data_IF_150136982571
#
_entry.id   IF_150136982571
#
_cell.length_a   1.000
_cell.length_b   1.000
_cell.length_c   1.000
_cell.angle_alpha   90.00
_cell.angle_beta   90.00
_cell.angle_gamma   90.00
#
_symmetry.space_group_name_H-M   'P 1'
#
loop_
_entity.id
_entity.type
_entity.pdbx_description
1 polymer ?
#
# COMPACT_ATOMS: atom_id res chain seq x y z
N UNK A 1 -2.11 -10.81 23.61
CA UNK A 1 -2.78 -10.35 24.90
C UNK A 1 -3.02 -8.98 25.32
N UNK A 2 -1.94 -7.74 25.15
CA UNK A 2 -2.22 -6.92 25.35
C UNK A 2 -3.72 -6.33 25.15
N UNK A 3 -3.78 -5.83 23.40
CA UNK A 3 -4.75 -5.81 22.49
C UNK A 3 -6.63 -6.15 23.24
N UNK A 4 -6.19 -7.43 23.24
CA UNK A 4 -7.39 -7.90 23.69
C UNK A 4 -7.90 -7.63 25.18
N UNK A 5 -6.93 -7.04 26.09
CA UNK A 5 -7.20 -6.59 27.63
C UNK A 5 -7.82 -5.34 27.51
N UNK A 6 -6.95 -4.41 26.37
CA UNK A 6 -7.54 -3.21 26.39
C UNK A 6 -8.56 -2.95 25.65
N UNK A 7 -8.93 -3.56 24.53
CA UNK A 7 -10.57 -4.17 24.24
C UNK A 7 -11.72 -4.06 25.19
N UNK A 8 -11.12 -5.19 26.08
CA UNK A 8 -12.49 -5.55 27.20
C UNK A 8 -12.34 -4.46 27.90
N UNK A 9 -11.77 -3.77 28.43
CA UNK A 9 -11.60 -2.77 29.28
C UNK A 9 -12.01 -1.43 28.29
N UNK A 10 -12.37 -1.52 27.46
CA UNK A 10 -12.95 0.00 26.75
C UNK A 10 -11.80 0.82 26.32
N UNK A 11 -10.15 0.64 26.04
CA UNK A 11 -9.28 1.60 26.02
C UNK A 11 -8.91 1.80 24.64
N UNK A 12 -9.20 0.78 23.69
CA UNK A 12 -9.14 0.65 22.37
C UNK A 12 -10.67 -0.20 21.57
N UNK A 13 -11.08 0.74 20.57
CA UNK A 13 -11.89 0.21 20.09
C UNK A 13 -11.47 -1.28 19.52
N UNK A 14 -12.45 -2.02 18.94
CA UNK A 14 -12.11 -3.24 17.97
C UNK A 14 -12.18 -2.92 16.34
N UNK A 15 -10.81 -3.16 15.80
CA UNK A 15 -11.21 -2.75 14.56
C UNK A 15 -11.50 -4.28 13.32
N UNK A 16 -12.35 -4.03 12.55
CA UNK A 16 -12.40 -5.16 11.74
C UNK A 16 -12.31 -4.54 9.97
N UNK A 17 -12.12 -5.76 9.08
CA UNK A 17 -12.00 -5.34 7.82
C UNK A 17 -13.30 -4.71 6.76
N UNK A 18 -13.18 -3.96 6.32
CA UNK A 18 -14.30 -3.31 5.50
C UNK A 18 -14.15 -3.20 4.19
N UNK A 19 -14.40 -3.68 3.16
CA UNK A 19 -14.56 -3.92 1.87
C UNK A 19 -14.78 -3.27 1.17
N UNK A 20 -14.63 -2.33 -0.26
CA UNK A 20 -15.72 -1.95 -0.65
C UNK A 20 -16.06 -2.89 -2.08
N UNK A 21 -14.90 -4.10 -2.59
CA UNK A 21 -15.12 -4.82 -2.88
C UNK A 21 -15.16 -5.90 -2.60
N UNK A 22 -14.36 -7.48 -2.88
CA UNK A 22 -14.29 -8.65 -2.56
C UNK A 22 -13.88 -8.78 -0.94
N UNK A 23 -14.86 -8.94 -0.15
CA UNK A 23 -14.57 -9.84 1.01
C UNK A 23 -14.73 -11.41 1.38
N UNK A 24 -13.15 -11.50 1.39
CA UNK A 24 -12.89 -13.37 1.52
C UNK A 24 -13.54 -13.37 3.20
N UNK A 25 -14.29 -14.26 3.43
CA UNK A 25 -14.89 -14.26 4.58
C UNK A 25 -13.54 -15.29 5.69
N UNK A 26 -13.98 -14.56 7.05
CA UNK A 26 -13.08 -15.43 8.19
C UNK A 26 -11.55 -15.32 8.34
N UNK A 27 -11.21 -14.20 7.44
CA UNK A 27 -9.83 -13.88 7.42
C UNK A 27 -9.71 -13.04 8.91
N UNK A 28 -8.57 -13.75 10.04
CA UNK A 28 -7.96 -12.55 10.71
C UNK A 28 -8.01 -10.96 10.62
N UNK A 29 -8.77 -9.99 11.23
CA UNK A 29 -8.14 -8.87 10.70
C UNK A 29 -6.78 -8.52 11.79
N UNK A 30 -5.82 -8.49 11.37
CA UNK A 30 -4.47 -8.09 11.71
C UNK A 30 -4.07 -6.54 11.42
N UNK A 31 -4.03 -5.60 12.56
CA UNK A 31 -3.45 -4.21 11.82
C UNK A 31 -2.44 -4.37 11.28
N UNK A 32 -1.07 -4.48 11.99
CA UNK A 32 -0.06 -5.35 11.33
C UNK A 32 0.11 -6.56 11.50
N UNK A 33 0.51 -7.03 10.33
CA UNK A 33 0.93 -8.39 10.34
C UNK A 33 2.52 -8.71 11.25
N UNK A 34 2.66 -9.89 11.71
CA UNK A 34 3.75 -10.42 11.93
C UNK A 34 4.56 -10.51 10.88
N UNK A 35 6.05 -10.46 10.75
CA UNK A 35 7.33 -10.39 9.92
C UNK A 35 7.17 -12.15 9.48
N UNK A 36 7.21 -12.67 10.30
CA UNK A 36 7.24 -14.35 10.06
C UNK A 36 6.40 -14.66 9.02
N UNK A 37 5.18 -13.69 8.47
CA UNK A 37 4.09 -14.15 7.46
C UNK A 37 5.32 -14.06 6.16
N UNK A 38 6.06 -13.07 5.95
CA UNK A 38 6.93 -12.15 5.02
C UNK A 38 8.56 -12.64 5.08
N UNK A 39 8.86 -13.63 5.24
CA UNK A 39 9.72 -14.21 5.26
C UNK A 39 11.49 -13.58 4.03
N UNK A 40 10.63 -12.78 3.41
CA UNK A 40 11.21 -12.49 2.05
C UNK A 40 11.55 -10.91 2.23
N UNK A 41 10.91 -10.45 3.13
CA UNK A 41 11.56 -8.73 3.48
C UNK A 41 12.55 -7.96 3.73
N UNK A 42 13.91 -9.48 4.51
CA UNK A 42 14.97 -8.98 4.40
C UNK A 42 15.49 -8.78 3.12
N UNK A 43 15.13 -9.43 2.03
CA UNK A 43 15.57 -9.14 0.62
C UNK A 43 15.03 -7.71 0.36
N UNK A 44 13.97 -7.21 0.59
CA UNK A 44 13.06 -5.99 0.21
C UNK A 44 14.05 -4.74 0.61
N UNK A 45 14.32 -5.12 2.20
CA UNK A 45 14.80 -4.29 2.96
C UNK A 45 16.42 -4.16 2.69
N UNK A 46 17.29 -5.40 2.27
CA UNK A 46 18.70 -5.08 1.95
C UNK A 46 18.70 -4.43 0.64
N UNK A 47 17.80 -4.46 -0.24
CA UNK A 47 17.87 -3.73 -1.30
C UNK A 47 17.16 -2.05 -1.25
N UNK A 48 17.39 -1.72 0.04
CA UNK A 48 16.97 -0.16 0.29
C UNK A 48 17.46 0.71 -0.32
N UNK A 49 19.10 0.58 -0.66
CA UNK A 49 19.89 2.11 -0.61
C UNK A 49 19.75 1.78 -2.41
N UNK A 50 19.72 0.96 -2.56
CA UNK A 50 19.51 0.73 -4.56
C UNK A 50 18.00 1.42 -5.11
N UNK A 51 16.87 1.27 -4.51
CA UNK A 51 15.44 1.22 -4.45
C UNK A 51 15.89 2.95 -4.29
N UNK A 52 16.32 3.36 -3.16
CA UNK A 52 16.24 5.14 -2.82
C UNK A 52 16.98 5.72 -3.79
N UNK A 53 18.01 5.27 -4.58
CA UNK A 53 18.95 5.69 -5.58
C UNK A 53 18.03 5.94 -6.76
N UNK A 54 17.63 4.83 -7.15
CA UNK A 54 16.61 4.93 -8.47
C UNK A 54 15.21 5.76 -8.27
N UNK A 55 14.79 5.87 -6.84
CA UNK A 55 13.77 6.90 -6.59
C UNK A 55 14.36 8.63 -6.72
N UNK A 56 15.46 8.74 -6.03
CA UNK A 56 15.95 10.04 -6.46
C UNK A 56 16.26 10.87 -7.49
N UNK A 57 17.03 9.58 -8.22
CA UNK A 57 17.34 9.80 -9.90
C UNK A 57 15.77 10.23 -10.48
N UNK A 58 14.49 9.25 -10.37
CA UNK A 58 13.15 9.64 -10.81
C UNK A 58 13.04 11.13 -10.08
N UNK A 59 12.90 11.42 -9.06
CA UNK A 59 12.38 12.20 -8.12
C UNK A 59 12.92 13.73 -9.15
N UNK A 60 14.55 13.84 -9.39
CA UNK A 60 15.27 14.39 -10.46
C UNK A 60 15.48 14.98 -11.35
N UNK A 61 14.42 13.69 -12.10
CA UNK A 61 14.00 13.77 -13.65
C UNK A 61 12.96 14.63 -13.78
N UNK A 62 12.81 15.62 -15.00
CA UNK A 62 11.90 16.74 -15.34
C UNK A 62 10.93 15.86 -15.83
N UNK A 63 11.36 15.08 -16.72
CA UNK A 63 10.74 14.31 -17.36
C UNK A 63 9.57 13.20 -16.46
N UNK A 64 10.37 12.51 -15.14
CA UNK A 64 9.44 11.88 -14.48
C UNK A 64 7.97 12.41 -13.69
N UNK A 65 7.19 11.98 -14.31
CA UNK A 65 5.58 12.55 -13.91
C UNK A 65 5.04 11.89 -12.97
N UNK A 66 4.94 12.72 -11.83
CA UNK A 66 4.11 11.86 -10.41
C UNK A 66 2.88 12.27 -10.99
N UNK A 67 2.14 11.27 -10.06
CA UNK A 67 0.21 11.74 -10.78
C UNK A 67 -0.41 11.38 -9.78
N UNK A 68 -0.85 12.36 -9.64
CA UNK A 68 -2.06 12.22 -8.10
C UNK A 68 -2.55 10.97 -8.14
N UNK A 69 -2.46 10.65 -6.16
CA UNK A 69 -2.86 9.78 -5.97
C UNK A 69 -4.45 9.15 -6.40
N UNK A 70 -5.16 10.43 -6.08
CA UNK A 70 -7.04 10.78 -5.72
C UNK A 70 -7.16 11.50 -7.28
N UNK A 71 -7.58 10.93 -7.48
CA UNK A 71 -8.22 11.65 -9.12
C UNK A 71 -9.40 11.28 -9.31
N UNK A 72 -10.50 11.77 -8.81
CA UNK A 72 -12.52 11.65 -8.51
C UNK A 72 -12.96 12.06 -9.92
N UNK A 73 -13.82 11.34 -10.12
CA UNK A 73 -14.71 11.36 -11.90
C UNK A 73 -15.47 13.14 -11.24
N UNK A 74 -15.70 13.55 -12.53
CA UNK A 74 -16.47 14.62 -12.40
C UNK A 74 -17.85 14.80 -11.83
N UNK A 75 -18.52 15.68 -10.76
CA UNK A 75 -19.41 15.84 -10.50
C UNK A 75 -19.75 15.01 -8.85
N UNK A 76 -18.44 14.24 -8.59
CA UNK A 76 -18.86 13.37 -7.54
C UNK A 76 -18.67 14.21 -6.25
N UNK A 77 -19.73 14.47 -5.40
CA UNK A 77 -19.80 14.76 -3.83
C UNK A 77 -18.86 14.98 -3.04
N UNK A 78 -18.71 16.16 -2.29
CA UNK A 78 -17.67 16.66 -1.19
C UNK A 78 -17.42 15.49 -0.25
N UNK A 79 -15.88 14.82 -0.63
CA UNK A 79 -15.51 13.24 0.59
C UNK A 79 -14.49 14.13 1.18
N UNK A 80 -14.23 12.81 2.28
CA UNK A 80 -12.93 13.31 2.77
C UNK A 80 -11.75 13.23 1.87
N UNK A 81 -11.84 12.75 0.43
CA UNK A 81 -10.58 12.64 -0.74
C UNK A 81 -10.47 14.39 -1.30
N UNK A 82 -11.38 15.31 -1.19
CA UNK A 82 -11.82 16.57 -1.86
C UNK A 82 -10.39 17.03 -1.41
N UNK A 83 -9.97 17.19 -0.57
CA UNK A 83 -8.68 18.11 -0.28
C UNK A 83 -7.48 17.49 -0.98
N UNK A 84 -7.17 15.94 -1.62
CA UNK A 84 -6.48 15.50 -2.31
C UNK A 84 -6.49 15.14 -3.61
N UNK A 85 -7.66 15.58 -4.28
CA UNK A 85 -8.49 15.21 -5.66
C UNK A 85 -7.54 16.15 -6.28
N UNK A 86 -6.83 15.05 -7.49
CA UNK A 86 -5.97 15.82 -8.65
C UNK A 86 -4.93 16.85 -8.08
N UNK A 87 -4.27 16.81 -6.58
CA UNK A 87 -3.23 16.74 -6.08
C UNK A 87 -2.01 16.18 -6.07
N UNK A 88 -0.99 16.94 -6.13
CA UNK A 88 0.58 16.06 -5.82
C UNK A 88 0.50 16.54 -4.20
N UNK A 89 -0.25 16.43 -3.31
CA UNK A 89 0.17 16.75 -1.99
C UNK A 89 0.13 15.11 -1.48
N UNK A 90 -0.38 14.18 -2.55
CA UNK A 90 0.05 13.02 -2.26
C UNK A 90 -0.19 12.32 -3.56
N UNK A 91 1.03 12.32 -4.26
CA UNK A 91 1.52 11.55 -5.64
C UNK A 91 2.21 10.34 -5.83
N UNK A 92 2.24 9.84 -7.08
CA UNK A 92 2.66 8.40 -7.28
C UNK A 92 3.19 8.37 -8.59
N UNK A 93 4.69 7.33 -8.32
CA UNK A 93 5.22 6.72 -9.33
C UNK A 93 4.78 5.56 -9.79
N UNK A 94 3.99 5.23 -10.06
CA UNK A 94 3.71 3.71 -10.70
C UNK A 94 4.84 2.96 -11.46
N UNK A 95 4.75 1.31 -10.79
CA UNK A 95 5.68 1.01 -11.33
C UNK A 95 4.35 -0.52 -11.99
N UNK A 96 3.41 -0.70 -11.10
CA UNK A 96 2.75 -1.71 -11.65
C UNK A 96 1.30 -0.95 -10.83
N UNK A 97 0.24 -0.98 -12.01
CA UNK A 97 -1.04 -0.42 -11.63
C UNK A 97 -2.04 -1.52 -12.05
N UNK A 98 -2.71 -1.97 -11.14
CA UNK A 98 -3.87 -2.60 -11.44
C UNK A 98 -3.70 -4.19 -12.39
N UNK A 99 -2.33 -4.66 -12.13
CA UNK A 99 -1.63 -5.93 -12.17
C UNK A 99 -0.70 -5.54 -13.80
N UNK A 100 -1.14 -4.07 -14.36
CA UNK A 100 -0.26 -3.76 -15.50
C UNK A 100 1.24 -3.19 -15.26
N UNK A 101 1.67 -3.76 -15.91
CA UNK A 101 3.80 -3.04 -15.98
C UNK A 101 3.72 -1.96 -16.65
N UNK A 102 4.24 -0.75 -16.00
CA UNK A 102 4.66 -0.24 -16.86
C UNK A 102 5.93 0.00 -17.12
N UNK A 103 6.19 -0.37 -18.58
CA UNK A 103 7.83 -0.20 -18.74
C UNK A 103 8.40 0.63 -19.17
N UNK A 104 7.80 1.83 -19.24
CA UNK A 104 8.72 3.30 -19.39
C UNK A 104 9.41 3.88 -17.92
N UNK A 105 8.36 3.27 -16.86
CA UNK A 105 8.53 3.34 -15.17
C UNK A 105 9.36 2.79 -14.73
N UNK A 106 9.35 1.05 -15.75
CA UNK A 106 10.37 0.12 -15.03
C UNK A 106 11.16 0.47 -15.40
N UNK A 107 12.15 1.02 -16.76
CA UNK A 107 13.15 1.05 -16.89
C UNK A 107 13.90 2.42 -16.27
N UNK A 108 12.78 3.14 -15.76
CA UNK A 108 13.51 4.39 -14.67
C UNK A 108 14.22 3.77 -13.25
N UNK A 109 13.22 2.42 -12.66
CA UNK A 109 13.95 1.91 -11.77
C UNK A 109 14.33 0.68 -12.14
N UNK A 110 15.09 0.36 -12.63
CA UNK A 110 15.12 -1.40 -13.22
C UNK A 110 15.60 -1.99 -12.33
N UNK A 111 16.50 -2.05 -11.19
CA UNK A 111 16.44 -3.12 -10.25
C UNK A 111 15.65 -3.34 -9.06
N UNK A 112 14.77 -1.90 -8.72
CA UNK A 112 13.53 -2.22 -8.16
C UNK A 112 12.50 -3.16 -8.95
N UNK A 113 12.48 -2.89 -10.23
CA UNK A 113 11.41 -3.97 -10.97
C UNK A 113 11.55 -5.15 -11.12
N UNK A 114 13.29 -5.64 -11.52
CA UNK A 114 13.41 -6.96 -11.01
C UNK A 114 13.01 -7.51 -10.04
N UNK A 115 13.25 -6.53 -8.85
CA UNK A 115 13.54 -7.31 -7.39
C UNK A 115 11.95 -7.59 -7.16
N UNK A 116 11.00 -6.45 -7.78
CA UNK A 116 9.20 -6.81 -7.73
C UNK A 116 9.03 -8.31 -8.70
N UNK A 117 9.51 -8.39 -9.67
CA UNK A 117 9.36 -10.25 -10.36
C UNK A 117 9.89 -10.80 -9.67
N UNK A 118 10.83 -10.64 -8.63
CA UNK A 118 11.45 -12.15 -8.07
C UNK A 118 10.50 -12.15 -6.55
N UNK A 119 9.78 -11.61 -5.89
CA UNK A 119 8.95 -11.18 -4.81
C UNK A 119 7.93 -11.95 -5.15
N UNK A 120 7.49 -12.59 -4.08
CA UNK A 120 5.84 -13.51 -4.29
C UNK A 120 5.13 -12.49 -3.82
N UNK A 121 4.85 -11.48 -5.06
CA UNK A 121 3.71 -10.45 -4.72
C UNK A 121 2.64 -10.79 -5.46
N UNK A 122 1.66 -10.19 -4.64
CA UNK A 122 -0.31 -10.51 -5.31
C UNK A 122 -0.02 -10.48 -6.57
N UNK A 123 -0.83 -11.26 -7.83
CA UNK A 123 -1.07 -11.57 -9.45
C UNK A 123 -2.23 -11.73 -9.32
N UNK A 124 -3.24 -10.51 -9.89
CA UNK A 124 -4.55 -10.94 -9.82
C UNK A 124 -4.96 -9.95 -10.96
N UNK A 125 -4.95 -10.80 -12.86
CA UNK A 125 -5.34 -9.97 -13.24
C UNK A 125 -6.20 -8.94 -13.78
N UNK A 126 -6.23 -7.57 -13.95
CA UNK A 126 -6.99 -6.52 -13.90
C UNK A 126 -7.09 -5.66 -12.60
N UNK A 127 -6.41 -6.32 -10.92
CA UNK A 127 -6.49 -5.93 -9.97
C UNK A 127 -4.93 -5.45 -9.42
N UNK A 128 -4.50 -6.64 -9.67
CA UNK A 128 -3.14 -6.32 -8.82
C UNK A 128 -2.09 -6.61 -9.79
N UNK A 129 -0.59 -6.54 -9.16
CA UNK A 129 -0.46 -5.68 -8.30
C UNK A 129 -0.75 -4.39 -8.73
N UNK A 130 -0.76 -3.51 -7.38
CA UNK A 130 0.06 -2.40 -7.58
C UNK A 130 1.25 -2.14 -6.67
N UNK A 131 2.36 -1.32 -7.69
CA UNK A 131 3.74 -1.09 -7.21
C UNK A 131 3.85 0.46 -7.27
N UNK A 132 4.54 1.25 -6.23
CA UNK A 132 4.42 2.61 -6.82
C UNK A 132 5.21 2.99 -5.28
N UNK A 133 6.02 4.19 -5.92
CA UNK A 133 6.69 5.30 -5.29
C UNK A 133 5.53 6.11 -4.74
N UNK A 134 5.08 6.01 -3.50
CA UNK A 134 4.46 7.08 -2.94
C UNK A 134 4.85 8.15 -2.38
N UNK A 135 4.59 9.40 -2.71
CA UNK A 135 5.02 10.76 -2.11
C UNK A 135 3.84 11.05 -1.57
N UNK A 136 4.43 11.36 -0.25
CA UNK A 136 3.31 12.83 0.42
C UNK A 136 4.13 14.42 1.00
N UNK A 137 3.71 15.32 0.43
CA UNK A 137 3.86 16.56 0.69
C UNK A 137 4.33 17.02 2.17
N UNK A 138 5.42 17.98 2.49
CA UNK A 138 5.46 18.40 3.62
C UNK A 138 4.10 18.84 4.42
N UNK A 139 3.92 18.88 5.66
CA UNK A 139 2.30 19.25 5.65
C UNK A 139 0.85 18.35 5.30
N UNK A 140 1.53 17.26 4.66
CA UNK A 140 0.02 16.35 4.20
C UNK A 140 -0.18 15.50 5.13
N UNK A 141 -1.71 15.01 4.57
CA UNK A 141 -2.26 14.40 5.08
C UNK A 141 -3.32 13.48 4.57
N UNK A 142 -3.40 12.29 4.86
CA UNK A 142 -3.97 11.02 4.26
C UNK A 142 -4.86 10.66 5.19
N UNK A 143 -6.34 10.75 5.08
CA UNK A 143 -7.39 11.24 5.87
C UNK A 143 -7.18 9.38 5.98
N UNK A 144 -8.29 9.11 6.97
CA UNK A 144 -9.02 7.68 7.53
C UNK A 144 -9.57 7.13 6.47
N UNK A 145 -9.10 5.66 6.17
CA UNK A 145 -9.88 5.10 5.12
C UNK A 145 -9.45 3.90 5.22
N UNK A 146 -10.10 2.99 3.69
CA UNK A 146 -10.07 1.29 4.39
C UNK A 146 -9.68 1.15 2.81
N UNK A 147 -9.30 -0.49 2.51
CA UNK A 147 -8.88 -0.72 0.72
C UNK A 147 -10.03 -1.31 0.78
N UNK A 148 -9.70 -2.04 -0.79
CA UNK A 148 -10.70 -2.06 -1.63
C UNK A 148 -11.61 -3.99 -1.15
N UNK A 149 -10.23 -5.06 -0.77
CA UNK A 149 -10.27 -6.24 -0.37
C UNK A 149 -9.20 -6.71 0.45
N UNK A 150 -9.80 -7.98 1.26
CA UNK A 150 -8.76 -8.90 2.14
C UNK A 150 -8.45 -9.66 2.15
N UNK A 151 -8.32 -9.74 0.63
CA UNK A 151 -7.43 -11.16 -0.50
C UNK A 151 -5.89 -10.76 -0.45
N UNK A 152 -5.71 -9.43 -0.51
CA UNK A 152 -4.25 -8.55 -0.26
C UNK A 152 -3.87 -7.76 0.92
N UNK A 153 -2.86 -7.52 1.02
CA UNK A 153 -1.94 -6.89 2.08
C UNK A 153 -1.66 -6.05 1.64
N UNK A 154 -1.09 -4.92 1.87
CA UNK A 154 -0.28 -4.14 1.69
C UNK A 154 1.30 -4.02 2.50
N UNK A 155 2.48 -4.31 1.57
CA UNK A 155 4.14 -3.84 1.98
C UNK A 155 4.67 -2.42 2.26
N UNK A 156 4.75 -2.07 3.04
CA UNK A 156 5.59 -0.76 2.64
C UNK A 156 6.95 -0.43 3.23
N UNK A 157 7.67 -0.14 2.43
CA UNK A 157 9.07 0.02 2.77
C UNK A 157 10.00 1.27 2.56
N UNK A 158 9.78 2.19 3.67
CA UNK A 158 10.11 3.57 3.91
C UNK A 158 11.37 3.89 3.54
N UNK A 159 11.16 4.70 2.31
CA UNK A 159 12.97 5.43 1.98
C UNK A 159 13.03 6.70 2.21
N UNK A 160 12.20 7.58 2.09
CA UNK A 160 12.82 8.82 2.94
C UNK A 160 11.67 9.20 3.82
N UNK A 161 11.88 9.28 5.00
CA UNK A 161 11.19 9.60 6.17
C UNK A 161 11.20 10.40 7.16
N UNK A 162 11.28 11.83 6.86
CA UNK A 162 11.59 12.97 7.72
C UNK A 162 10.75 12.73 9.51
N UNK A 163 11.69 13.22 10.58
CA UNK A 163 10.74 13.29 11.58
C UNK A 163 9.54 13.77 11.51
N UNK A 164 8.39 13.44 12.26
CA UNK A 164 7.12 13.53 12.74
C UNK A 164 6.21 12.94 11.16
N UNK A 165 6.42 11.84 10.60
CA UNK A 165 5.75 11.32 9.50
C UNK A 165 5.01 9.98 10.61
N UNK A 166 3.74 9.91 10.46
CA UNK A 166 3.26 8.29 11.30
C UNK A 166 2.31 8.14 10.36
N UNK A 167 1.97 7.00 10.75
CA UNK A 167 1.12 5.82 10.17
C UNK A 167 0.12 5.01 11.14
N UNK A 168 -1.16 5.31 11.14
CA UNK A 168 -1.77 4.64 11.88
C UNK A 168 -2.77 3.55 10.99
N UNK A 169 -2.83 2.21 11.98
CA UNK A 169 -3.62 1.07 11.34
C UNK A 169 -4.57 0.84 12.57
N UNK A 170 -5.89 0.79 12.44
CA UNK A 170 -6.75 0.74 13.52
C UNK A 170 -6.58 1.51 14.68
N UNK A 171 -6.00 0.85 15.90
CA UNK A 171 -5.84 1.54 16.76
C UNK A 171 -4.44 1.42 17.46
N UNK A 172 -3.46 1.27 16.27
CA UNK A 172 -1.78 1.12 16.81
C UNK A 172 -1.15 2.31 15.72
N UNK A 173 -1.01 3.12 16.41
CA UNK A 173 0.42 4.30 15.39
C UNK A 173 1.62 3.88 15.41
N UNK A 174 2.12 4.08 14.47
CA UNK A 174 3.46 3.53 14.01
C UNK A 174 4.74 5.29 13.42
N UNK A 175 5.95 5.20 13.85
CA UNK A 175 6.42 5.98 12.79
C UNK A 175 7.04 5.18 11.65
N UNK A 176 7.40 5.40 10.71
CA UNK A 176 8.42 4.70 9.74
C UNK A 176 9.82 4.71 10.26
N UNK A 177 10.22 3.63 10.05
CA UNK A 177 11.87 3.10 10.08
C UNK A 177 12.48 3.08 8.82
N UNK A 178 13.01 4.23 8.23
CA UNK A 178 13.72 3.88 6.67
C UNK A 178 14.68 2.53 6.73
N UNK A 179 14.22 2.19 5.82
CA UNK A 179 14.50 0.85 5.60
C UNK A 179 14.01 -0.25 6.45
N UNK A 180 12.91 -0.08 6.98
CA UNK A 180 12.30 -1.31 7.43
C UNK A 180 10.87 -1.35 7.25
N UNK A 181 10.71 -2.76 6.35
CA UNK A 181 9.55 -2.92 5.82
C UNK A 181 8.55 -3.48 6.76
N UNK A 182 7.27 -3.54 6.72
CA UNK A 182 6.42 -3.94 6.87
C UNK A 182 5.29 -4.15 6.59
N UNK A 183 4.15 -5.03 6.87
CA UNK A 183 2.79 -5.69 6.04
C UNK A 183 1.64 -5.38 7.45
N UNK A 184 0.56 -4.39 6.88
CA UNK A 184 -0.66 -4.35 7.01
C UNK A 184 -1.72 -4.54 6.27
N UNK A 185 -3.03 -4.93 7.06
CA UNK A 185 -4.08 -5.21 6.75
C UNK A 185 -4.79 -3.76 5.89
N UNK A 186 -5.04 -3.17 4.76
CA UNK A 186 -5.33 -2.07 4.19
C UNK A 186 -6.61 -2.11 4.43
N UNK A 187 -7.77 -3.05 4.92
CA UNK A 187 -9.10 -2.91 4.79
C UNK A 187 -9.44 -2.46 6.67
N UNK A 188 -8.13 -2.90 6.70
CA UNK A 188 -8.25 -1.88 7.99
C UNK A 188 -8.07 -0.40 8.39
N UNK A 189 -9.18 0.50 8.60
CA UNK A 189 -9.31 1.95 8.36
C UNK A 189 -7.92 2.44 8.97
N UNK A 190 -7.17 3.12 8.17
CA UNK A 190 -5.85 3.58 8.44
C UNK A 190 -5.82 5.16 7.23
N UNK A 191 -4.58 5.70 8.50
CA UNK A 191 -4.30 7.09 7.60
C UNK A 191 -3.09 7.73 8.21
N UNK A 192 -2.41 8.52 7.68
CA UNK A 192 -0.99 9.02 7.03
C UNK A 192 -0.59 10.32 7.54
N UNK A 193 -0.13 10.74 8.17
CA UNK A 193 0.77 12.11 8.66
C UNK A 193 2.33 12.25 8.24
N UNK A 194 2.62 13.61 7.40
CA UNK A 194 3.43 14.55 7.13
C UNK A 194 3.53 15.13 7.89
N UNK A 195 4.11 15.41 9.18
CA UNK A 195 4.04 16.61 9.76
C UNK A 195 5.10 17.67 9.66
N UNK A 196 6.34 16.98 8.61
CA UNK A 196 7.57 17.59 8.55
C UNK A 196 7.31 18.60 7.76
N UNK A 197 8.79 18.98 7.40
CA UNK A 197 8.90 20.59 6.49
C UNK A 197 9.38 20.02 5.04
N UNK A 198 9.75 18.39 4.67
CA UNK A 198 10.18 17.61 3.77
C UNK A 198 9.35 16.53 3.15
N UNK A 199 9.47 16.27 2.20
CA UNK A 199 8.26 14.98 1.37
C UNK A 199 9.07 14.08 2.06
N UNK A 200 7.60 13.09 2.38
CA UNK A 200 7.95 11.65 3.02
C UNK A 200 7.80 10.97 1.65
N UNK A 201 8.46 9.92 0.80
CA UNK A 201 8.42 8.59 0.42
C UNK A 201 8.61 7.21 0.63
N UNK A 202 7.30 6.18 -0.17
CA UNK A 202 7.27 4.85 0.58
C UNK A 202 7.21 3.92 -0.95
N UNK A 203 7.70 3.20 -0.95
CA UNK A 203 7.64 1.81 -1.68
C UNK A 203 6.55 1.49 -1.34
N UNK A 204 5.37 1.54 -1.94
CA UNK A 204 4.39 0.65 -1.96
C UNK A 204 3.61 -0.69 -2.61
N UNK A 205 3.52 -1.68 -2.20
CA UNK A 205 3.78 -3.34 -2.92
C UNK A 205 2.54 -3.79 -2.47
N UNK A 206 1.73 -4.67 -3.63
CA UNK A 206 0.38 -4.80 -2.76
C UNK A 206 0.75 -6.68 -2.80
N UNK A 207 0.25 -7.60 -2.16
CA UNK A 207 1.07 -8.98 -1.59
C UNK A 207 -0.33 -9.57 -1.14
N UNK A 208 -0.34 -10.60 -1.43
CA UNK A 208 -1.50 -11.51 -0.63
C UNK A 208 -1.38 -11.96 0.10
N UNK A 209 -2.86 -11.82 1.28
CA UNK A 209 -2.53 -11.94 2.57
C UNK A 209 -2.21 -12.91 2.83
N UNK A 210 -1.24 -13.32 3.87
CA UNK A 210 -0.81 -14.40 4.40
C UNK A 210 -1.73 -15.52 4.54
N UNK A 211 -2.91 -15.44 5.38
CA UNK A 211 -3.61 -16.40 5.73
C UNK A 211 -3.83 -17.28 5.20
N UNK A 212 -4.14 -16.33 3.07
CA UNK A 212 -4.62 -17.61 2.07
C UNK A 212 -3.61 -18.63 1.57
N UNK A 213 -4.43 -20.16 1.31
CA UNK A 213 -3.39 -21.21 0.63
C UNK A 213 -3.09 -20.89 -0.59
N UNK A 214 -2.20 -21.34 -1.04
CA UNK A 214 -1.95 -21.25 -3.16
C UNK A 214 -3.19 -21.75 -4.09
N UNK A 215 -4.03 -22.98 -2.77
CA UNK A 215 -5.75 -23.33 -3.37
C UNK A 215 -6.67 -21.84 -3.49
N UNK A 216 -6.75 -21.46 -2.08
CA UNK A 216 -7.73 -20.39 -2.30
C UNK A 216 -7.52 -19.19 -2.81
N UNK A 217 -6.00 -18.78 -3.05
CA UNK A 217 -5.39 -17.65 -4.37
C UNK A 217 -5.97 -18.09 -5.84
N UNK A 218 -5.70 -18.80 -6.08
CA UNK A 218 -5.69 -19.55 -7.50
C UNK A 218 -7.09 -19.56 -7.69
N UNK A 219 -8.42 -19.71 -6.62
CA UNK A 219 -9.71 -20.01 -7.16
C UNK A 219 -9.97 -18.53 -6.68
N UNK A 220 -9.20 -17.49 -5.70
CA UNK A 220 -9.66 -16.07 -5.94
C UNK A 220 -9.31 -15.53 -7.18
N UNK A 221 -8.31 -16.02 -7.74
CA UNK A 221 -7.83 -15.74 -9.66
C UNK A 221 -9.17 -15.91 -10.36
N UNK A 222 -9.37 -16.86 -9.79
CA UNK A 222 -10.30 -17.83 -11.32
C UNK A 222 -11.77 -17.20 -11.21
N UNK A 223 -12.25 -16.63 -9.80
CA UNK A 223 -13.51 -15.98 -9.46
C UNK A 223 -13.44 -14.47 -10.47
N UNK A 224 -12.25 -13.81 -10.05
CA UNK A 224 -12.38 -12.47 -10.35
C UNK A 224 -12.02 -12.79 -12.60
N UNK A 225 -12.00 -13.91 -13.33
CA UNK A 225 -11.80 -14.38 -14.31
C UNK A 225 -12.93 -14.46 -14.95
N UNK A 226 -14.03 -15.05 -14.02
CA UNK A 226 -15.02 -15.61 -14.22
C UNK A 226 -16.29 -14.50 -14.20
N UNK A 227 -15.78 -13.80 -13.53
CA UNK A 227 -16.65 -12.19 -13.05
C UNK A 227 -16.88 -11.36 -14.28
N UNK A 228 -15.03 -11.10 -14.57
CA UNK A 228 -15.10 -9.84 -15.59
C UNK A 228 -15.52 -10.18 -17.19
N UNK A 229 -15.52 -12.06 -17.27
CA UNK A 229 -16.15 -12.73 -18.47
C UNK A 229 -17.84 -12.48 -18.22
N UNK A 230 -18.00 -12.10 -17.31
CA UNK A 230 -19.62 -11.97 -17.47
C UNK A 230 -20.48 -10.47 -17.58
N UNK A 231 -19.56 -9.27 -17.20
CA UNK A 231 -19.72 -7.69 -17.48
C UNK A 231 -19.26 -7.44 -19.18
N UNK A 232 -17.97 -8.17 -19.60
CA UNK A 232 -17.93 -7.84 -21.14
C UNK A 232 -18.53 -8.76 -22.20
#
# INVERSE_FOLDING_TARGET
MQRAADAWLGRRPIYTNHCEGLQYPFLPADEFFDSEHFPWLGELEAATATILNELEAILADPKAELTPYISLPPGVPASKWSGLDKSLDWGAFHLWKEGERFDEACARAPRTAALMESLPICHIRGRAPNVFFSILKAGSHIPAHTGVTNVRSVVHLPLIVPEGCEFRVGGETRSWVQGRAFAFDDTIEHEAWNRSAADRAVLIIDVWNPYLSDHERAMICGLYEAADAQRG
#
